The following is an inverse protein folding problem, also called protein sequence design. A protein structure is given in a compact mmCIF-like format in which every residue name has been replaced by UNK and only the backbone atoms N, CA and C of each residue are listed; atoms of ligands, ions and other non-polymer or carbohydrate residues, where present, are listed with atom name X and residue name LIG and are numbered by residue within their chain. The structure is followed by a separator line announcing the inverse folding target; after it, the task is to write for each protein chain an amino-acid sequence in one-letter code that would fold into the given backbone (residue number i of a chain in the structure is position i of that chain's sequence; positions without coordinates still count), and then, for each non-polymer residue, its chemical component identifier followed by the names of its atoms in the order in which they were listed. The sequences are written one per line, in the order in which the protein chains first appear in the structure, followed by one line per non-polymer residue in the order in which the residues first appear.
data_IF_941492004018
#
_entry.id   IF_941492004018
#
_cell.length_a   1.000
_cell.length_b   1.000
_cell.length_c   1.000
_cell.angle_alpha   90.00
_cell.angle_beta   90.00
_cell.angle_gamma   90.00
#
_symmetry.space_group_name_H-M   'P 1'
#
loop_
_entity.id
_entity.type
_entity.pdbx_description
1 polymer ?
#
# COMPACT_ATOMS: atom_id res chain seq x y z
N UNK A 1 -18.86 5.29 5.29
CA UNK A 1 -17.72 5.12 4.77
C UNK A 1 -17.14 5.78 3.89
N UNK A 2 -16.07 6.05 3.49
CA UNK A 2 -15.22 6.44 2.91
C UNK A 2 -14.68 6.38 2.02
N UNK A 3 -14.44 6.69 0.56
CA UNK A 3 -13.09 6.09 -0.50
C UNK A 3 -12.36 6.84 -0.33
N UNK A 4 -10.96 5.71 0.20
CA UNK A 4 -9.51 6.64 0.25
C UNK A 4 -8.86 6.07 -1.54
N UNK A 5 -8.32 7.11 -1.68
CA UNK A 5 -7.05 6.67 -3.23
C UNK A 5 -6.01 7.56 -3.00
N UNK A 6 -4.87 6.58 -2.56
CA UNK A 6 -3.53 7.08 -2.09
C UNK A 6 -2.46 7.17 -3.00
N UNK A 7 -1.27 7.31 -3.29
CA UNK A 7 -0.34 6.92 -4.23
C UNK A 7 0.67 7.50 -3.58
N UNK A 8 1.61 5.65 -3.22
CA UNK A 8 2.97 5.83 -2.50
C UNK A 8 4.41 6.39 -3.61
N UNK A 9 5.53 7.18 -3.10
CA UNK A 9 6.65 7.50 -3.90
C UNK A 9 7.39 5.73 -4.37
N UNK A 10 6.51 4.59 -4.45
CA UNK A 10 7.33 3.28 -4.72
C UNK A 10 6.94 3.24 -6.34
N UNK A 11 8.01 3.51 -7.12
CA UNK A 11 7.94 3.20 -8.56
C UNK A 11 7.54 2.10 -9.18
N UNK A 12 6.93 2.11 -9.86
CA UNK A 12 6.52 1.03 -11.19
C UNK A 12 7.72 0.15 -11.20
N UNK A 13 8.83 0.52 -11.62
CA UNK A 13 9.79 0.20 -12.08
C UNK A 13 10.88 -0.29 -10.89
N UNK A 14 10.41 -0.52 -9.76
CA UNK A 14 11.29 -1.04 -8.62
C UNK A 14 11.54 -2.36 -9.09
N UNK A 15 12.65 -2.47 -8.79
CA UNK A 15 13.27 -4.08 -9.04
C UNK A 15 12.29 -5.04 -8.20
N UNK A 16 13.06 -6.27 -8.33
CA UNK A 16 12.17 -7.55 -8.20
C UNK A 16 12.58 -8.20 -6.68
N UNK A 17 13.18 -7.55 -6.17
CA UNK A 17 13.76 -7.87 -4.73
C UNK A 17 13.31 -6.70 -3.87
N UNK A 18 12.43 -5.65 -4.16
CA UNK A 18 11.70 -4.44 -4.19
C UNK A 18 10.39 -5.31 -3.32
N UNK A 19 9.97 -5.73 -4.51
CA UNK A 19 8.41 -6.34 -5.19
C UNK A 19 8.12 -7.67 -3.60
N UNK A 20 9.24 -8.22 -4.00
CA UNK A 20 9.47 -9.20 -2.95
C UNK A 20 9.07 -9.34 -1.46
N UNK A 21 10.00 -8.02 -0.78
CA UNK A 21 10.05 -7.34 0.58
C UNK A 21 8.61 -6.48 0.77
N UNK A 22 8.03 -6.16 -0.76
CA UNK A 22 6.64 -5.71 0.23
C UNK A 22 5.19 -6.85 0.12
N UNK A 23 5.55 -7.84 -0.91
CA UNK A 23 4.75 -8.98 -0.67
C UNK A 23 4.74 -9.77 0.41
N UNK A 24 5.84 -9.96 1.18
CA UNK A 24 6.46 -10.02 2.49
C UNK A 24 6.03 -9.40 4.06
N UNK A 25 5.79 -7.68 3.74
CA UNK A 25 5.53 -6.90 4.54
C UNK A 25 3.22 -6.85 3.68
N UNK A 26 3.30 -7.33 2.87
CA UNK A 26 1.25 -7.11 2.58
C UNK A 26 1.35 -8.42 3.49
N UNK A 27 1.38 -9.84 3.55
CA UNK A 27 0.98 -10.82 4.72
C UNK A 27 0.49 -10.14 5.94
N UNK A 28 1.81 -9.48 6.41
CA UNK A 28 2.05 -8.93 8.06
C UNK A 28 1.01 -7.49 8.47
N UNK A 29 -0.09 -7.37 7.46
CA UNK A 29 -0.90 -5.74 7.03
C UNK A 29 -1.96 -6.94 8.06
N UNK A 30 -2.99 -5.53 8.76
CA UNK A 30 -4.13 -6.01 9.25
C UNK A 30 -5.09 -6.38 8.56
N UNK A 31 -5.58 -7.62 8.54
CA UNK A 31 -6.87 -7.73 7.42
C UNK A 31 -6.25 -8.53 5.80
N UNK A 32 -5.06 -9.04 6.48
CA UNK A 32 -4.53 -9.56 5.47
C UNK A 32 -5.89 -11.03 4.47
N UNK A 33 -6.02 -10.55 3.79
CA UNK A 33 -6.72 -11.57 2.77
C UNK A 33 -6.35 -12.24 1.34
N UNK A 34 -4.92 -12.19 1.31
CA UNK A 34 -3.80 -12.79 0.11
C UNK A 34 -4.37 -12.30 -0.98
N UNK A 35 -3.30 -12.30 -2.06
CA UNK A 35 -3.65 -11.81 -3.41
C UNK A 35 -4.76 -12.53 -4.17
N UNK A 36 -5.80 -11.44 -4.76
CA UNK A 36 -6.70 -12.10 -5.41
C UNK A 36 -6.71 -11.73 -6.78
N UNK A 37 -6.47 -12.07 -8.13
CA UNK A 37 -6.45 -12.00 -9.11
C UNK A 37 -4.92 -11.38 -9.55
N UNK A 38 -4.14 -11.36 -8.80
CA UNK A 38 -2.52 -10.86 -8.59
C UNK A 38 -2.35 -9.65 -7.47
N UNK A 39 -3.58 -8.98 -7.20
CA UNK A 39 -3.97 -8.05 -6.61
C UNK A 39 -3.71 -8.17 -4.94
N UNK A 40 -2.86 -7.89 -3.96
CA UNK A 40 -2.98 -7.64 -2.74
C UNK A 40 -4.32 -7.26 -2.10
N UNK A 41 -4.89 -8.18 -1.60
CA UNK A 41 -6.19 -7.38 -0.63
C UNK A 41 -6.13 -7.65 0.60
N UNK A 42 -6.59 -6.65 1.78
CA UNK A 42 -6.73 -6.62 2.60
C UNK A 42 -8.80 -6.41 2.67
N UNK A 43 -9.32 -7.56 4.35
CA UNK A 43 -10.10 -7.17 4.47
C UNK A 43 -11.75 -7.57 3.00
N UNK A 44 -11.01 -8.46 2.49
CA UNK A 44 -11.91 -8.77 1.24
C UNK A 44 -12.85 -10.08 1.61
N UNK A 45 -13.00 -10.36 2.41
CA UNK A 45 -14.12 -11.77 3.21
C UNK A 45 -14.99 -10.65 4.09
N UNK A 46 -14.66 -9.67 4.43
CA UNK A 46 -15.25 -8.53 5.58
C UNK A 46 -16.69 -8.14 5.56
N UNK A 47 -17.68 -8.83 4.76
CA UNK A 47 -19.11 -8.33 4.74
C UNK A 47 -19.16 -7.56 4.00
N UNK A 48 -18.64 -6.76 3.26
CA UNK A 48 -18.89 -5.15 2.82
C UNK A 48 -18.60 -4.34 3.58
N UNK A 49 -17.87 -4.60 4.68
CA UNK A 49 -17.52 -3.43 5.98
C UNK A 49 -16.08 -2.65 5.90
N UNK A 50 -15.23 -3.19 5.35
CA UNK A 50 -14.22 -3.05 4.81
C UNK A 50 -13.80 -3.22 3.84
N UNK A 51 -13.23 -2.77 2.68
CA UNK A 51 -11.83 -3.18 1.87
C UNK A 51 -10.93 -2.40 1.46
N UNK A 52 -9.68 -2.96 1.55
CA UNK A 52 -8.21 -2.47 0.98
C UNK A 52 -7.42 -3.37 -0.10
N UNK A 53 -7.04 -2.95 -1.27
CA UNK A 53 -6.43 -3.27 -1.94
C UNK A 53 -5.49 -2.52 -2.82
N UNK A 54 -4.18 -2.44 -3.58
CA UNK A 54 -3.34 -1.88 -4.04
C UNK A 54 -3.34 -2.44 -4.94
N UNK A 55 -2.64 -1.58 -6.18
CA UNK A 55 -1.81 -1.49 -7.56
C UNK A 55 -0.74 -1.35 -7.85
N UNK A 56 -0.22 -1.90 -8.58
CA UNK A 56 1.12 -0.79 -9.26
C UNK A 56 1.03 -0.13 -10.64
N UNK A 57 1.38 1.09 -10.40
CA UNK A 57 0.25 2.33 -11.50
C UNK A 57 1.87 3.06 -11.71
N UNK A 58 1.57 3.47 -12.77
CA UNK A 58 3.00 4.41 -13.18
C UNK A 58 2.97 5.58 -12.46
N UNK A 59 1.91 6.05 -11.46
CA UNK A 59 1.82 6.79 -10.67
C UNK A 59 2.60 6.78 -9.43
N UNK A 60 2.79 5.26 -9.03
CA UNK A 60 3.33 4.85 -7.74
C UNK A 60 2.46 3.52 -7.20
N UNK A 61 3.15 2.90 -6.12
CA UNK A 61 1.78 2.15 -5.35
C UNK A 61 0.55 2.41 -4.77
N UNK A 62 -0.23 2.54 -5.65
CA UNK A 62 -1.42 3.04 -5.91
C UNK A 62 -1.99 2.11 -4.62
N UNK A 63 -3.45 2.79 -3.66
CA UNK A 63 -4.21 1.92 -2.72
C UNK A 63 -5.35 2.87 -2.83
N UNK A 64 -6.19 2.02 -3.08
CA UNK A 64 -7.74 1.66 -2.67
C UNK A 64 -8.11 1.63 -1.52
N UNK A 65 -9.32 1.96 -0.78
CA UNK A 65 -9.90 1.71 0.16
C UNK A 65 -10.99 2.61 0.65
N UNK A 66 -12.00 1.71 0.84
CA UNK A 66 -13.37 2.06 1.68
C UNK A 66 -13.65 1.45 3.18
N UNK A 67 -13.75 2.66 3.85
CA UNK A 67 -13.35 2.28 5.34
C UNK A 67 -14.04 3.99 6.27
N UNK A 68 -13.48 3.53 7.13
CA UNK A 68 -13.54 4.78 8.37
C UNK A 68 -12.47 5.62 8.39
N UNK A 69 -12.20 6.72 8.17
CA UNK A 69 -11.67 7.91 8.36
C UNK A 69 -10.37 7.44 9.23
N UNK A 70 -11.09 6.90 10.59
CA UNK A 70 -9.76 7.24 11.46
C UNK A 70 -9.17 5.54 11.45
N UNK A 71 -9.49 4.87 11.34
CA UNK A 71 -9.24 3.18 10.66
C UNK A 71 -8.00 3.05 9.70
N UNK A 72 -8.73 3.98 8.48
CA UNK A 72 -7.91 3.89 6.86
C UNK A 72 -6.45 5.02 7.62
N UNK A 73 -6.72 6.20 8.66
CA UNK A 73 -5.93 6.73 8.99
C UNK A 73 -4.32 5.88 9.61
N UNK A 74 -5.05 5.74 10.63
CA UNK A 74 -4.50 4.22 11.70
C UNK A 74 -3.28 2.78 10.25
N UNK A 75 -4.48 2.61 9.53
CA UNK A 75 -3.55 1.32 8.73
C UNK A 75 -2.68 1.87 7.89
N UNK A 76 -3.13 2.88 7.33
CA UNK A 76 -2.02 3.79 6.08
C UNK A 76 -1.06 3.94 6.48
N UNK A 77 -0.77 4.68 8.10
CA UNK A 77 0.35 5.20 8.52
C UNK A 77 1.21 3.76 8.81
N UNK A 78 0.69 2.88 9.40
CA UNK A 78 1.17 1.42 9.56
C UNK A 78 1.68 1.47 8.71
N UNK A 79 1.18 1.05 7.15
CA UNK A 79 2.03 0.37 6.48
C UNK A 79 3.12 1.43 5.76
N UNK A 80 3.02 3.04 5.81
CA UNK A 80 4.32 3.95 5.17
C UNK A 80 5.28 3.81 6.53
N UNK A 81 5.24 3.12 7.76
CA UNK A 81 6.15 3.22 8.69
C UNK A 81 6.93 1.95 8.04
N UNK A 82 5.93 0.64 8.26
CA UNK A 82 6.73 -0.57 7.73
C UNK A 82 7.40 -0.29 6.64
N UNK A 83 6.46 0.06 5.56
CA UNK A 83 7.24 0.01 4.10
C UNK A 83 8.50 0.97 3.75
N UNK A 84 8.60 2.22 4.92
CA UNK A 84 9.78 2.57 4.98
C UNK A 84 11.22 2.38 5.68
N UNK A 85 10.71 1.42 7.02
CA UNK A 85 11.53 0.36 7.42
C UNK A 85 11.96 -0.78 6.66
N UNK A 86 11.18 -1.25 5.96
CA UNK A 86 11.71 -2.49 4.72
C UNK A 86 12.70 -1.79 3.78
N UNK A 87 12.04 -0.86 3.24
CA UNK A 87 12.54 -0.13 1.93
C UNK A 87 14.55 0.70 2.04
N UNK A 88 14.13 1.16 3.32
CA UNK A 88 15.28 1.86 4.01
C UNK A 88 15.15 3.29 3.19
N UNK A 89 13.86 3.46 2.89
CA UNK A 89 13.33 4.89 2.18
C UNK A 89 12.40 5.66 2.87
N UNK A 90 11.97 6.99 2.80
CA UNK A 90 10.81 7.17 3.05
C UNK A 90 9.78 7.20 2.56
N UNK A 91 8.63 6.57 2.83
CA UNK A 91 7.32 6.30 2.00
C UNK A 91 6.16 7.48 2.32
N UNK A 92 5.63 7.81 1.23
CA UNK A 92 4.67 9.04 1.53
C UNK A 92 3.97 9.47 0.30
N UNK A 93 3.23 10.56 0.03
CA UNK A 93 2.49 10.62 -0.92
C UNK A 93 2.99 11.43 -1.91
N UNK A 94 3.63 11.73 -3.26
CA UNK A 94 4.23 12.38 -4.08
C UNK A 94 3.86 14.13 -3.36
N UNK A 95 2.45 14.40 -3.66
CA UNK A 95 1.66 15.04 -3.50
C UNK A 95 2.22 15.80 -2.26
N UNK A 96 2.29 14.90 -1.39
CA UNK A 96 3.24 15.59 0.09
C UNK A 96 4.59 16.52 -0.18
N UNK A 97 5.39 15.86 -1.28
CA UNK A 97 6.53 16.23 -1.38
C UNK A 97 7.54 15.04 -1.86
N UNK A 98 6.56 13.68 -1.32
CA UNK A 98 7.69 12.58 -1.38
C UNK A 98 8.27 12.18 -2.89
N UNK A 99 9.57 11.97 -3.06
CA UNK A 99 10.09 12.00 -4.20
C UNK A 99 10.02 10.28 -4.44
N UNK A 100 9.86 9.84 -6.28
CA UNK A 100 10.63 8.64 -6.31
C UNK A 100 11.73 8.23 -6.19
N UNK A 101 12.46 6.85 -5.63
CA UNK A 101 13.18 6.54 -5.90
C UNK A 101 13.60 5.77 -7.14
N UNK A 102 14.43 6.03 -8.22
CA UNK A 102 14.59 5.13 -9.27
C UNK A 102 15.58 4.19 -9.04
N UNK A 103 15.85 2.99 -9.29
CA UNK A 103 16.72 2.06 -8.95
C UNK A 103 17.59 1.65 -10.09
N UNK A 104 18.78 2.57 -10.20
CA UNK A 104 19.64 2.40 -11.60
C UNK A 104 20.34 1.20 -11.36
#
# INVERSE_FOLDING_TARGET
MEIHNHNLNIHYSSPEDIWDKLAELYSEMPGWSGFIDGIPHWYAQDNDKRIINASVEPSGLQFYAEMQQEEWNTWFELFKTKASATLGLEIGEPEDGFEFHIYS
#
